data_IF_870192158094
#
_entry.id   IF_870192158094
#
_cell.length_a   1.000
_cell.length_b   1.000
_cell.length_c   1.000
_cell.angle_alpha   90.00
_cell.angle_beta   90.00
_cell.angle_gamma   90.00
#
_symmetry.space_group_name_H-M   'P 1'
#
loop_
_entity.id
_entity.type
_entity.pdbx_description
1 polymer ?
#
# COMPACT_ATOMS: atom_id res chain seq x y z
N UNK A 1 -5.74 -24.41 -5.11
CA UNK A 1 -4.84 -23.41 -6.30
C UNK A 1 -5.03 -24.24 -7.64
N UNK A 2 -5.33 -23.50 -8.78
CA UNK A 2 -5.46 -23.55 -9.84
C UNK A 2 -4.47 -22.14 -10.62
N UNK A 3 -3.60 -22.92 -11.62
CA UNK A 3 -2.73 -22.13 -11.79
C UNK A 3 -3.04 -22.00 -14.13
N UNK A 4 -3.41 -21.24 -14.03
CA UNK A 4 -3.63 -20.97 -16.03
C UNK A 4 -2.84 -20.18 -16.55
N UNK A 5 -2.06 -19.96 -17.77
CA UNK A 5 -1.38 -19.19 -18.91
C UNK A 5 -1.79 -18.71 -19.95
N UNK A 6 -2.49 -17.79 -20.45
CA UNK A 6 -2.79 -17.73 -21.71
C UNK A 6 -1.81 -16.57 -22.38
N UNK A 7 -1.36 -16.90 -23.74
CA UNK A 7 -0.57 -16.15 -24.55
C UNK A 7 -0.92 -15.85 -26.28
N UNK A 8 -2.84 -16.20 -26.37
CA UNK A 8 -3.41 -15.76 -27.02
C UNK A 8 -4.96 -15.74 -26.94
N UNK A 9 -5.15 -14.96 -27.72
CA UNK A 9 -6.70 -14.76 -27.09
C UNK A 9 -7.34 -14.08 -26.01
N UNK A 10 -6.35 -13.46 -25.18
CA UNK A 10 -6.33 -13.00 -23.77
C UNK A 10 -7.20 -12.19 -23.80
N UNK A 11 -7.83 -11.26 -24.33
CA UNK A 11 -8.89 -10.02 -24.01
C UNK A 11 -10.03 -11.15 -24.23
N UNK A 12 -10.49 -12.31 -25.01
CA UNK A 12 -11.01 -13.13 -24.64
C UNK A 12 -11.62 -13.67 -23.46
N UNK A 13 -10.41 -14.09 -22.96
CA UNK A 13 -10.35 -14.95 -21.56
C UNK A 13 -10.68 -13.97 -20.38
N UNK A 14 -9.87 -12.70 -20.44
CA UNK A 14 -10.44 -11.81 -19.67
C UNK A 14 -11.74 -11.46 -19.48
N UNK A 15 -12.80 -11.09 -20.80
CA UNK A 15 -13.61 -10.86 -20.95
C UNK A 15 -14.73 -11.50 -20.09
N UNK A 16 -14.39 -13.11 -21.04
CA UNK A 16 -15.01 -14.30 -19.81
C UNK A 16 -14.62 -14.34 -18.00
N UNK A 17 -13.35 -14.30 -17.71
CA UNK A 17 -13.70 -14.15 -16.40
C UNK A 17 -14.09 -13.23 -15.76
N UNK A 18 -14.07 -11.82 -16.40
CA UNK A 18 -14.92 -11.07 -15.61
C UNK A 18 -17.01 -11.13 -16.08
N UNK A 19 -16.75 -11.47 -16.92
CA UNK A 19 -18.52 -11.97 -16.91
C UNK A 19 -19.41 -13.18 -16.02
N UNK A 20 -18.31 -14.00 -15.42
CA UNK A 20 -18.06 -15.02 -14.75
C UNK A 20 -18.64 -14.15 -12.86
N UNK A 21 -18.03 -13.17 -12.86
CA UNK A 21 -17.82 -12.17 -11.53
C UNK A 21 -19.33 -12.03 -11.03
N UNK A 22 -19.43 -12.42 -9.60
CA UNK A 22 -20.80 -12.34 -9.38
C UNK A 22 -20.46 -11.22 -7.96
N UNK A 23 -19.63 -10.93 -7.12
CA UNK A 23 -19.63 -9.85 -6.45
C UNK A 23 -18.86 -8.68 -6.55
N UNK A 24 -17.47 -8.58 -6.97
CA UNK A 24 -16.59 -7.48 -7.14
C UNK A 24 -15.57 -7.79 -8.54
N UNK A 25 -15.02 -6.48 -9.17
CA UNK A 25 -14.22 -6.92 -9.70
C UNK A 25 -13.20 -5.43 -9.77
N UNK A 26 -12.01 -5.73 -9.36
CA UNK A 26 -11.44 -4.68 -8.90
C UNK A 26 -9.81 -4.57 -10.21
N UNK A 27 -9.55 -3.58 -10.64
CA UNK A 27 -8.62 -3.63 -12.17
C UNK A 27 -8.05 -2.71 -11.76
N UNK A 28 -6.93 -2.89 -11.88
CA UNK A 28 -5.23 -2.28 -12.01
C UNK A 28 -4.52 -2.43 -13.03
N UNK A 29 -4.65 -1.34 -14.13
CA UNK A 29 -3.94 -1.46 -15.23
C UNK A 29 -3.58 -0.46 -15.86
N UNK A 30 -2.14 -0.36 -16.66
CA UNK A 30 -1.29 0.93 -16.79
C UNK A 30 -2.45 1.76 -18.37
N UNK A 31 -3.33 0.54 -19.07
CA UNK A 31 -4.08 1.30 -20.31
C UNK A 31 -5.22 0.77 -20.31
N UNK A 32 -6.13 1.00 -20.46
CA UNK A 32 -7.68 0.70 -20.57
C UNK A 32 -8.10 1.04 -21.76
N UNK A 33 -9.15 0.40 -22.53
CA UNK A 33 -9.80 0.87 -23.94
C UNK A 33 -11.37 0.81 -23.68
N UNK A 34 -12.01 1.83 -23.30
CA UNK A 34 -13.11 2.09 -23.02
C UNK A 34 -14.12 0.75 -24.38
N UNK A 35 -14.00 1.20 -25.65
CA UNK A 35 -14.29 1.03 -26.37
C UNK A 35 -14.52 -0.91 -26.49
N UNK A 36 -13.22 -1.53 -25.12
CA UNK A 36 -13.55 -3.13 -25.17
C UNK A 36 -14.18 -3.07 -24.33
N UNK A 37 -13.48 -2.34 -23.01
CA UNK A 37 -14.47 -2.90 -21.25
C UNK A 37 -15.48 -2.72 -21.03
N UNK A 38 -15.73 -1.42 -21.39
CA UNK A 38 -16.77 -0.83 -20.79
C UNK A 38 -18.06 -1.27 -20.82
N UNK A 39 -18.49 -2.11 -21.77
CA UNK A 39 -19.79 -3.02 -22.03
C UNK A 39 -19.88 -3.66 -20.95
N UNK A 40 -19.03 -4.52 -20.86
CA UNK A 40 -18.64 -5.82 -19.71
C UNK A 40 -18.62 -5.02 -18.66
N UNK A 41 -17.99 -3.82 -17.93
CA UNK A 41 -18.06 -3.51 -16.77
C UNK A 41 -19.69 -2.89 -16.27
N UNK A 42 -20.19 -2.19 -17.64
CA UNK A 42 -21.87 -1.59 -17.49
C UNK A 42 -23.12 -2.33 -17.23
N UNK A 43 -22.34 -3.87 -18.23
CA UNK A 43 -23.48 -5.41 -17.96
C UNK A 43 -23.33 -5.94 -16.33
N UNK A 44 -21.82 -5.73 -15.90
CA UNK A 44 -21.44 -6.10 -14.74
C UNK A 44 -21.65 -4.98 -13.78
N UNK A 45 -22.13 -4.30 -13.27
CA UNK A 45 -22.28 -3.08 -12.36
C UNK A 45 -23.98 -3.18 -12.24
N UNK A 46 -24.68 -3.36 -13.97
CA UNK A 46 -26.16 -3.55 -13.87
C UNK A 46 -26.49 -5.14 -12.94
N UNK A 47 -25.45 -5.84 -13.17
CA UNK A 47 -25.91 -7.07 -11.92
C UNK A 47 -25.76 -6.76 -10.63
N UNK A 48 -24.85 -5.62 -10.09
CA UNK A 48 -24.87 -5.54 -8.52
C UNK A 48 -23.62 -5.57 -8.30
N UNK A 49 -22.81 -6.28 -8.89
CA UNK A 49 -20.95 -6.43 -8.65
C UNK A 49 -20.33 -4.90 -8.73
N UNK A 50 -19.83 -5.58 -7.89
CA UNK A 50 -19.24 -4.02 -7.52
C UNK A 50 -17.79 -3.52 -8.38
N UNK A 51 -17.15 -2.95 -8.52
CA UNK A 51 -16.29 -2.61 -9.63
C UNK A 51 -15.75 -1.26 -8.97
N UNK A 52 -14.55 -1.43 -9.39
CA UNK A 52 -12.96 -0.38 -8.59
C UNK A 52 -12.36 -0.37 -9.78
N UNK A 53 -11.76 0.76 -10.24
CA UNK A 53 -10.82 0.83 -11.53
C UNK A 53 -9.76 1.53 -11.10
N UNK A 54 -8.23 1.23 -11.42
CA UNK A 54 -7.62 1.86 -11.00
C UNK A 54 -6.32 1.78 -12.25
N UNK A 55 -6.42 2.95 -12.74
CA UNK A 55 -5.44 3.22 -14.21
C UNK A 55 -4.59 4.80 -14.05
N UNK A 56 -3.41 4.58 -15.43
CA UNK A 56 -2.60 5.79 -15.03
C UNK A 56 -2.97 6.91 -15.54
N UNK A 57 -2.78 8.18 -15.24
CA UNK A 57 -3.45 9.63 -15.03
C UNK A 57 -2.64 9.97 -16.56
N UNK A 58 -2.79 9.53 -18.08
CA UNK A 58 -1.98 10.10 -19.17
C UNK A 58 -2.89 10.40 -20.04
N UNK A 59 -2.67 11.04 -21.06
CA UNK A 59 -3.02 11.18 -22.79
C UNK A 59 -3.55 10.21 -23.24
N UNK A 60 -3.18 8.99 -23.33
CA UNK A 60 -3.29 7.49 -23.84
C UNK A 60 -4.81 7.32 -22.95
N UNK A 61 -4.95 7.32 -21.72
CA UNK A 61 -6.18 7.23 -21.23
C UNK A 61 -6.92 8.24 -21.14
N UNK A 62 -6.48 9.73 -20.98
CA UNK A 62 -7.71 10.73 -21.51
C UNK A 62 -8.47 10.42 -22.78
N UNK A 63 -7.94 9.86 -23.71
CA UNK A 63 -8.28 9.86 -24.89
C UNK A 63 -9.23 8.69 -24.95
N UNK A 64 -8.82 7.08 -24.89
CA UNK A 64 -9.09 6.00 -25.22
C UNK A 64 -9.32 5.22 -23.97
N UNK A 65 -9.41 5.58 -22.90
CA UNK A 65 -9.44 5.17 -20.99
C UNK A 65 -11.39 5.30 -21.15
N UNK A 66 -11.34 4.79 -19.80
CA UNK A 66 -13.12 4.86 -19.31
C UNK A 66 -13.68 6.47 -18.97
N UNK A 67 -14.61 6.65 -19.21
CA UNK A 67 -15.04 8.03 -18.90
C UNK A 67 -15.87 7.99 -17.74
N UNK A 68 -15.76 8.73 -16.54
CA UNK A 68 -16.90 8.96 -15.59
C UNK A 68 -18.13 8.57 -15.56
N UNK A 69 -18.29 7.63 -14.48
CA UNK A 69 -19.71 7.19 -14.99
C UNK A 69 -20.25 6.84 -13.40
N UNK A 70 -21.84 6.42 -12.90
CA UNK A 70 -21.74 6.11 -11.35
C UNK A 70 -21.89 4.68 -11.67
N UNK A 71 -21.76 4.31 -12.38
CA UNK A 71 -22.16 2.83 -12.34
C UNK A 71 -20.68 2.26 -11.60
N UNK A 72 -19.63 2.68 -11.56
CA UNK A 72 -18.21 1.92 -11.31
C UNK A 72 -17.29 3.36 -10.66
N UNK A 73 -16.95 2.74 -9.83
CA UNK A 73 -15.47 3.34 -9.40
C UNK A 73 -14.47 3.82 -10.27
N UNK A 74 -13.77 4.84 -10.64
CA UNK A 74 -12.34 5.05 -11.18
C UNK A 74 -11.40 5.67 -10.76
N UNK A 75 -10.08 5.38 -10.48
CA UNK A 75 -9.02 6.24 -10.04
C UNK A 75 -7.92 6.59 -11.20
N UNK A 76 -7.82 7.60 -11.49
CA UNK A 76 -6.68 7.68 -12.27
C UNK A 76 -5.28 8.30 -11.67
N UNK A 77 -4.41 7.44 -11.87
CA UNK A 77 -3.51 7.61 -10.37
C UNK A 77 -1.93 8.90 -11.50
N UNK A 78 -1.98 9.81 -10.90
CA UNK A 78 -1.01 10.60 -11.22
C UNK A 78 0.10 10.32 -10.34
N UNK A 79 1.48 10.23 -11.13
CA UNK A 79 3.06 10.00 -10.87
C UNK A 79 4.08 11.22 -10.31
N UNK A 80 4.32 11.44 -9.12
CA UNK A 80 5.22 12.26 -8.77
C UNK A 80 6.09 13.01 -9.39
N UNK A 81 6.92 11.87 -10.68
CA UNK A 81 7.54 12.00 -11.83
C UNK A 81 6.58 11.92 -12.90
N UNK A 82 6.56 13.47 -13.92
CA UNK A 82 5.84 13.20 -15.05
C UNK A 82 6.43 12.13 -15.94
N UNK A 83 7.32 11.35 -16.19
CA UNK A 83 8.18 10.46 -16.90
C UNK A 83 7.98 8.78 -16.15
N UNK A 84 7.05 9.04 -14.77
CA UNK A 84 7.09 7.59 -14.26
C UNK A 84 5.92 7.56 -14.42
N UNK A 85 5.68 5.92 -14.68
CA UNK A 85 3.87 5.37 -14.66
C UNK A 85 3.17 4.74 -13.65
N UNK A 86 2.03 4.17 -13.55
CA UNK A 86 1.70 3.27 -12.75
C UNK A 86 1.32 2.31 -13.45
N UNK A 87 2.35 1.32 -13.86
CA UNK A 87 2.53 0.46 -14.71
C UNK A 87 1.91 -0.92 -14.28
N UNK A 88 1.30 -0.88 -13.45
CA UNK A 88 0.61 -2.28 -13.42
C UNK A 88 -0.30 -3.02 -14.21
N UNK A 89 -0.18 -4.23 -13.98
CA UNK A 89 -1.22 -4.78 -14.79
C UNK A 89 -2.20 -5.97 -14.36
N UNK A 90 -2.78 -6.09 -13.30
CA UNK A 90 -3.51 -6.85 -12.44
C UNK A 90 -5.37 -6.93 -12.75
N UNK A 91 -5.68 -7.60 -12.55
CA UNK A 91 -7.49 -7.74 -12.01
C UNK A 91 -7.56 -8.75 -10.72
N UNK A 92 -7.98 -8.39 -9.90
CA UNK A 92 -9.10 -9.16 -8.79
C UNK A 92 -10.27 -9.23 -8.82
N UNK A 93 -11.26 -10.54 -8.81
CA UNK A 93 -12.42 -10.62 -8.94
C UNK A 93 -13.18 -11.57 -8.17
N UNK A 94 -13.92 -11.23 -7.51
CA UNK A 94 -14.93 -11.58 -6.25
C UNK A 94 -13.91 -12.31 -5.22
N UNK A 95 -12.46 -11.24 -5.51
CA UNK A 95 -11.65 -11.82 -4.10
C UNK A 95 -11.05 -13.84 -4.01
N UNK A 96 -11.03 -14.12 -5.11
CA UNK A 96 -10.53 -15.26 -5.56
C UNK A 96 -9.29 -15.32 -6.63
N UNK A 97 -10.01 -15.07 -7.56
CA UNK A 97 -8.88 -14.51 -9.06
C UNK A 97 -8.29 -13.79 -8.89
N UNK A 98 -7.09 -14.02 -8.83
CA UNK A 98 -5.83 -12.93 -9.93
C UNK A 98 -5.72 -13.26 -11.18
N UNK A 99 -6.17 -12.53 -12.06
CA UNK A 99 -5.05 -12.00 -13.35
C UNK A 99 -3.83 -11.09 -13.26
N UNK A 100 -3.00 -11.35 -14.02
CA UNK A 100 -1.88 -10.59 -13.72
C UNK A 100 -1.04 -10.92 -15.05
N UNK A 101 -0.26 -10.22 -15.52
CA UNK A 101 0.68 -10.34 -16.55
C UNK A 101 1.39 -8.85 -16.87
N UNK A 102 1.46 -8.83 -18.77
CA UNK A 102 2.23 -7.93 -19.52
C UNK A 102 0.68 -7.66 -20.32
N UNK A 103 0.30 -7.94 -20.68
CA UNK A 103 -0.82 -7.66 -21.26
C UNK A 103 -2.08 -6.19 -20.96
N UNK A 104 -1.68 -4.91 -21.21
CA UNK A 104 -2.22 -3.86 -21.20
C UNK A 104 -3.81 -4.03 -21.91
N UNK A 105 -5.03 -3.68 -21.28
CA UNK A 105 -6.14 -3.68 -21.17
C UNK A 105 -6.70 -2.65 -22.57
N UNK A 106 -5.41 -2.92 -23.86
CA UNK A 106 -5.54 -1.78 -24.58
C UNK A 106 -5.52 -2.01 -26.10
N UNK A 107 -6.49 -1.79 -27.18
CA UNK A 107 -6.76 -2.39 -27.94
C UNK A 107 -5.68 -2.57 -29.16
N UNK A 108 -4.33 -1.97 -28.56
CA UNK A 108 -3.64 -2.47 -29.70
C UNK A 108 -2.41 -3.44 -28.96
N UNK A 109 -2.90 -3.66 -27.25
CA UNK A 109 -2.01 -4.90 -26.84
C UNK A 109 -2.66 -6.46 -27.38
N UNK A 110 -3.63 -6.46 -27.93
CA UNK A 110 -4.21 -7.64 -29.10
C UNK A 110 -3.08 -7.90 -30.45
N UNK A 111 -2.33 -6.97 -30.85
CA UNK A 111 -1.36 -7.25 -31.67
C UNK A 111 0.02 -7.33 -31.04
N UNK A 112 -0.18 -7.26 -30.09
CA UNK A 112 1.53 -7.38 -29.27
C UNK A 112 1.61 -9.17 -28.70
N UNK A 113 3.09 -9.18 -28.78
CA UNK A 113 3.52 -10.50 -28.08
C UNK A 113 3.29 -10.43 -26.21
N UNK A 114 2.20 -10.66 -26.03
CA UNK A 114 2.15 -10.49 -24.61
C UNK A 114 1.44 -11.65 -23.91
N UNK A 115 1.39 -12.05 -22.30
CA UNK A 115 1.06 -12.77 -21.68
C UNK A 115 0.15 -12.31 -20.46
N UNK A 116 -0.77 -13.31 -19.94
CA UNK A 116 -1.43 -13.20 -18.81
C UNK A 116 -1.52 -14.89 -18.04
N UNK A 117 -1.67 -14.38 -16.11
CA UNK A 117 -1.17 -15.83 -15.62
C UNK A 117 -3.22 -15.30 -14.90
N UNK A 118 -3.61 -16.53 -14.57
CA UNK A 118 -4.52 -16.55 -14.43
C UNK A 118 -4.60 -17.39 -13.16
N UNK A 119 -4.74 -16.68 -11.61
CA UNK A 119 -4.56 -17.67 -10.56
C UNK A 119 -5.84 -17.81 -9.32
N UNK A 120 -6.23 -18.71 -9.64
CA UNK A 120 -7.94 -19.31 -8.60
C UNK A 120 -7.47 -19.33 -7.44
N UNK A 121 -8.18 -19.09 -6.27
CA UNK A 121 -7.93 -19.65 -4.84
C UNK A 121 -6.76 -19.74 -4.53
N UNK A 122 -5.77 -18.65 -4.68
CA UNK A 122 -4.70 -18.44 -3.71
C UNK A 122 -4.95 -17.03 -3.22
N UNK A 123 -5.29 -17.34 -1.83
CA UNK A 123 -6.04 -16.79 -0.87
C UNK A 123 -5.08 -15.26 -0.30
N UNK A 124 -3.78 -16.00 -0.05
CA UNK A 124 -2.66 -15.55 0.28
C UNK A 124 -2.37 -14.74 -0.79
N UNK A 125 -2.08 -14.72 -2.41
CA UNK A 125 -1.99 -13.99 -2.68
C UNK A 125 -2.84 -13.40 -3.17
N UNK A 126 -4.32 -13.69 -3.42
CA UNK A 126 -5.23 -12.62 -3.67
C UNK A 126 -4.86 -11.24 -2.72
N UNK A 127 -4.97 -11.60 -1.12
CA UNK A 127 -4.75 -10.53 -0.28
C UNK A 127 -3.63 -9.33 -0.40
N UNK A 128 -2.47 -9.84 -0.92
CA UNK A 128 -1.64 -9.03 -1.42
C UNK A 128 -1.88 -7.78 -2.85
N UNK A 129 -2.21 -8.25 -3.42
CA UNK A 129 -3.04 -7.92 -4.44
C UNK A 129 -4.23 -7.00 -4.71
N UNK A 130 -5.22 -7.34 -3.33
CA UNK A 130 -5.55 -6.53 -2.61
C UNK A 130 -5.50 -5.42 -2.05
N UNK A 131 -4.11 -5.53 -1.11
CA UNK A 131 -3.47 -4.25 -0.70
C UNK A 131 -3.02 -3.62 -1.52
N UNK A 132 -2.38 -4.18 -2.57
CA UNK A 132 -1.65 -3.21 -3.46
C UNK A 132 -2.96 -2.43 -4.34
N UNK A 133 -3.69 -3.12 -4.41
CA UNK A 133 -4.87 -2.22 -5.11
C UNK A 133 -5.86 -0.75 -4.14
N UNK A 134 -5.97 -1.36 -3.23
CA UNK A 134 -6.41 -0.22 -1.97
C UNK A 134 -5.11 0.89 -1.63
N UNK A 135 -3.36 0.15 -1.68
CA UNK A 135 -2.42 1.35 -1.51
C UNK A 135 -3.07 2.23 -2.41
N UNK A 136 -3.01 2.08 -3.77
CA UNK A 136 -2.56 2.79 -5.13
C UNK A 136 -4.16 3.89 -5.36
N UNK A 137 -5.18 3.43 -4.07
CA UNK A 137 -6.49 3.92 -4.56
C UNK A 137 -5.92 4.99 -2.93
N UNK A 138 -5.75 4.75 -2.15
CA UNK A 138 -5.23 5.60 -1.14
C UNK A 138 -4.06 6.97 -1.25
N UNK A 139 -2.87 6.32 -2.04
CA UNK A 139 -2.23 7.27 -2.75
C UNK A 139 -2.94 8.23 -3.84
N UNK A 140 -3.96 7.92 -4.90
CA UNK A 140 -4.52 8.72 -5.15
C UNK A 140 -5.53 10.00 -4.65
N UNK A 141 -5.99 9.37 -3.42
CA UNK A 141 -6.92 9.99 -2.38
C UNK A 141 -5.53 11.43 -1.70
N UNK A 142 -4.46 10.63 -1.57
CA UNK A 142 -3.55 11.36 -1.01
C UNK A 142 -2.50 12.59 -1.61
N UNK A 143 -2.53 12.42 -2.79
CA UNK A 143 -2.09 12.90 -4.26
C UNK A 143 -2.01 14.52 -4.37
N UNK A 144 -3.40 14.88 -4.34
CA UNK A 144 -3.94 16.70 -4.26
C UNK A 144 -3.58 17.59 -3.06
N UNK A 145 -3.49 16.52 -1.55
CA UNK A 145 -3.51 17.28 -0.70
C UNK A 145 -1.94 17.30 -0.41
N UNK A 146 -1.08 16.37 -0.50
CA UNK A 146 0.21 16.38 -0.13
C UNK A 146 1.54 16.53 -1.28
N UNK A 147 2.46 17.24 -0.56
CA UNK A 147 3.42 17.64 -1.11
C UNK A 147 4.98 17.40 -0.60
N UNK A 148 6.31 17.18 -1.29
CA UNK A 148 7.31 16.81 -0.89
C UNK A 148 8.02 17.76 -0.23
N UNK A 149 8.22 17.93 1.10
CA UNK A 149 9.37 19.26 1.05
C UNK A 149 10.93 18.91 1.05
N UNK A 150 11.64 20.00 0.98
CA UNK A 150 13.21 20.02 0.59
C UNK A 150 14.04 20.40 1.86
N UNK A 151 15.31 19.15 2.29
CA UNK A 151 15.59 19.59 2.92
C UNK A 151 16.84 20.61 2.55
N UNK A 152 17.71 21.90 3.49
CA UNK A 152 18.73 22.81 2.71
C UNK A 152 19.74 21.81 1.88
N UNK A 153 19.79 20.27 2.08
CA UNK A 153 20.70 19.50 1.05
C UNK A 153 20.20 19.59 -0.75
N UNK A 154 18.91 19.92 -0.91
CA UNK A 154 17.97 19.84 -1.83
C UNK A 154 17.46 18.48 -2.01
N UNK A 155 17.59 17.80 -0.75
CA UNK A 155 16.89 15.85 -1.35
C UNK A 155 15.35 16.50 -0.72
N UNK A 156 14.63 15.33 -0.74
CA UNK A 156 13.55 15.05 -0.58
C UNK A 156 13.29 15.06 1.11
N UNK A 157 12.90 15.58 2.10
CA UNK A 157 12.51 15.23 3.39
C UNK A 157 11.19 14.86 3.78
N UNK A 158 10.89 14.24 5.18
CA UNK A 158 9.69 13.79 5.53
C UNK A 158 9.60 13.92 6.95
N UNK A 159 8.95 13.67 8.02
CA UNK A 159 8.29 13.71 9.03
C UNK A 159 8.18 12.15 9.55
N UNK A 160 8.94 11.70 10.67
CA UNK A 160 9.25 10.51 11.07
C UNK A 160 8.31 10.76 12.19
N UNK A 161 7.54 9.64 12.89
CA UNK A 161 7.21 9.74 14.23
C UNK A 161 7.53 8.58 14.87
N UNK A 162 8.31 8.13 15.88
CA UNK A 162 9.25 7.24 16.51
C UNK A 162 7.86 7.05 17.57
N UNK A 163 7.18 5.65 17.63
CA UNK A 163 6.62 5.19 18.97
C UNK A 163 7.46 4.73 19.63
N UNK A 164 7.90 5.40 21.06
CA UNK A 164 8.20 5.04 22.66
C UNK A 164 7.17 3.18 22.61
N UNK A 165 7.98 2.53 23.38
CA UNK A 165 7.07 1.66 23.89
C UNK A 165 5.69 2.16 25.27
N UNK A 166 4.66 1.17 25.39
CA UNK A 166 3.76 1.86 26.31
C UNK A 166 4.28 1.00 27.97
N UNK A 167 4.33 2.63 28.84
CA UNK A 167 4.80 1.82 30.22
C UNK A 167 3.87 2.93 30.91
N UNK A 168 4.50 2.24 32.44
CA UNK A 168 3.52 2.64 33.43
C UNK A 168 2.18 2.35 33.73
N UNK A 169 1.49 2.87 34.38
CA UNK A 169 0.02 2.65 35.35
C UNK A 169 -0.65 3.08 33.85
N UNK A 170 -0.42 3.86 33.30
CA UNK A 170 -1.39 4.87 32.30
C UNK A 170 -1.04 4.42 30.64
N UNK A 171 -0.50 3.45 30.12
CA UNK A 171 0.39 3.19 29.21
C UNK A 171 0.42 3.97 28.21
N UNK A 172 1.55 5.17 28.65
CA UNK A 172 2.09 6.22 28.08
C UNK A 172 2.71 5.53 26.85
N UNK A 173 2.85 5.87 25.38
CA UNK A 173 3.52 6.26 24.30
C UNK A 173 4.32 7.52 24.44
N UNK A 174 5.21 7.75 24.43
CA UNK A 174 6.10 8.38 23.81
C UNK A 174 6.15 9.14 22.72
N UNK A 175 5.87 9.67 21.34
CA UNK A 175 5.51 10.25 20.46
C UNK A 175 7.06 11.00 19.92
N UNK A 176 7.88 10.74 19.52
CA UNK A 176 9.18 11.56 18.98
C UNK A 176 8.98 11.79 18.10
N UNK A 177 9.08 13.06 16.98
CA UNK A 177 8.59 13.44 15.65
C UNK A 177 10.15 14.18 15.27
N UNK A 178 10.63 13.84 14.16
CA UNK A 178 12.06 13.82 13.55
C UNK A 178 11.75 14.34 12.00
N UNK A 179 12.21 15.38 11.57
CA UNK A 179 12.49 15.21 10.21
C UNK A 179 13.73 14.92 9.33
N UNK A 180 13.45 13.78 9.13
CA UNK A 180 14.75 13.01 7.85
C UNK A 180 15.00 13.59 6.34
N UNK A 181 16.11 13.76 6.47
CA UNK A 181 16.48 13.44 4.57
C UNK A 181 16.78 12.18 3.86
N UNK A 182 15.96 12.24 2.62
CA UNK A 182 15.65 10.92 1.89
C UNK A 182 17.19 10.25 1.45
N UNK A 183 18.50 11.78 1.33
CA UNK A 183 19.72 10.94 0.79
C UNK A 183 20.89 10.79 1.41
N UNK A 184 21.00 12.06 1.98
CA UNK A 184 22.15 12.60 3.13
C UNK A 184 21.84 12.32 4.52
N UNK A 185 20.43 11.77 4.72
CA UNK A 185 20.05 11.66 6.74
C UNK A 185 20.35 12.20 7.22
N UNK A 186 20.38 13.71 6.89
CA UNK A 186 20.00 14.79 7.81
C UNK A 186 19.04 14.61 8.76
N UNK A 187 19.33 14.74 10.35
CA UNK A 187 17.68 14.91 10.92
C UNK A 187 18.05 15.94 11.92
N UNK A 188 16.70 16.35 11.95
CA UNK A 188 16.08 17.35 12.83
C UNK A 188 14.95 16.59 13.78
N UNK A 189 15.33 17.20 15.43
CA UNK A 189 14.26 17.02 16.25
C UNK A 189 13.20 17.90 15.74
N UNK A 190 11.97 18.06 16.07
CA UNK A 190 10.96 18.75 16.17
C UNK A 190 10.13 18.88 17.17
N UNK A 191 10.13 17.80 17.59
CA UNK A 191 9.34 18.22 19.01
C UNK A 191 8.66 16.57 19.70
N UNK A 192 8.00 16.38 21.13
CA UNK A 192 7.86 15.10 21.50
C UNK A 192 6.33 15.64 21.95
N UNK A 193 5.75 14.42 22.06
CA UNK A 193 4.17 14.61 22.97
C UNK A 193 3.90 12.98 23.08
N UNK A 194 3.17 13.21 24.31
CA UNK A 194 2.79 11.69 25.31
C UNK A 194 1.60 11.37 24.84
N UNK A 195 1.20 10.07 24.49
CA UNK A 195 -0.70 9.93 24.33
C UNK A 195 -0.69 8.72 25.45
N UNK A 196 -1.82 8.25 26.01
CA UNK A 196 -2.18 7.39 26.85
C UNK A 196 -3.03 6.62 26.31
N UNK A 197 -2.44 5.08 26.15
CA UNK A 197 -3.26 3.76 25.30
C UNK A 197 -3.06 4.17 24.18
N UNK A 198 -2.46 4.36 23.12
CA UNK A 198 -2.08 4.70 21.63
C UNK A 198 -2.28 3.63 20.64
N UNK A 199 -1.18 2.71 21.78
CA UNK A 199 -1.34 1.18 20.83
C UNK A 199 -2.58 0.68 20.59
N UNK A 200 -3.02 0.51 22.22
CA UNK A 200 -4.54 0.14 21.83
C UNK A 200 -5.82 1.03 20.70
N UNK A 201 -5.30 2.19 20.76
CA UNK A 201 -6.79 2.80 20.47
C UNK A 201 -5.68 2.67 18.58
N UNK A 202 -4.61 2.32 18.61
CA UNK A 202 -4.93 2.14 17.11
C UNK A 202 -5.04 0.63 16.80
N UNK A 203 -5.27 -0.47 17.21
CA UNK A 203 -5.36 -1.85 17.18
C UNK A 203 -4.20 -2.47 17.00
N UNK A 204 -3.47 -2.08 17.35
CA UNK A 204 -1.56 -2.74 17.61
C UNK A 204 -1.95 -3.86 18.48
N UNK A 205 -2.80 -3.98 19.51
CA UNK A 205 -2.63 -4.62 20.51
C UNK A 205 -4.02 -6.08 19.95
N UNK A 206 -4.66 -5.83 18.74
CA UNK A 206 -5.82 -7.20 18.26
C UNK A 206 -4.33 -8.01 17.80
N UNK A 207 -5.29 -9.04 18.88
CA UNK A 207 -4.32 -10.67 18.54
C UNK A 207 -4.42 -10.47 16.93
N UNK A 208 -4.01 -11.28 16.03
CA UNK A 208 -4.04 -12.05 14.80
C UNK A 208 -4.96 -13.12 14.97
N UNK A 209 -5.95 -12.68 14.09
CA UNK A 209 -6.63 -13.73 14.08
C UNK A 209 -6.34 -15.55 14.18
N UNK A 210 -5.93 -16.15 14.72
CA UNK A 210 -5.58 -17.61 14.57
C UNK A 210 -6.32 -18.42 14.07
N UNK A 211 -6.54 -18.89 12.65
CA UNK A 211 -7.40 -19.69 12.61
C UNK A 211 -6.26 -21.27 12.18
N UNK A 212 -6.45 -21.74 13.20
CA UNK A 212 -5.90 -23.47 13.07
C UNK A 212 -6.61 -24.16 11.64
N UNK A 213 -7.36 -23.70 11.07
CA UNK A 213 -7.83 -24.12 10.26
C UNK A 213 -7.25 -24.20 8.79
N UNK A 214 -7.92 -24.33 7.70
CA UNK A 214 -7.33 -24.16 6.03
C UNK A 214 -7.86 -22.61 5.42
N UNK A 215 -6.82 -22.13 5.13
CA UNK A 215 -6.99 -20.41 4.94
C UNK A 215 -8.09 -20.44 3.49
N UNK A 216 -9.12 -19.92 3.66
CA UNK A 216 -10.07 -19.88 3.14
C UNK A 216 -10.32 -18.27 2.55
N UNK A 217 -11.37 -18.32 1.63
CA UNK A 217 -11.99 -17.01 1.53
C UNK A 217 -12.20 -16.18 2.52
N UNK A 218 -12.87 -16.61 3.42
CA UNK A 218 -13.25 -15.62 4.70
C UNK A 218 -12.18 -15.43 5.65
N UNK A 219 -11.47 -16.62 6.40
CA UNK A 219 -10.50 -16.40 6.55
C UNK A 219 -9.41 -14.95 5.90
N UNK A 220 -9.25 -15.45 4.68
CA UNK A 220 -8.40 -14.10 3.97
C UNK A 220 -8.97 -12.84 4.46
N UNK A 221 -10.57 -12.95 4.15
CA UNK A 221 -11.31 -11.09 3.67
C UNK A 221 -11.23 -10.64 5.22
N UNK A 222 -11.13 -11.88 6.37
CA UNK A 222 -11.38 -11.35 7.52
C UNK A 222 -9.65 -10.42 8.04
N UNK A 223 -9.14 -11.17 7.81
CA UNK A 223 -7.58 -10.73 7.59
C UNK A 223 -7.41 -9.53 7.24
N UNK A 224 -7.52 -9.69 6.17
CA UNK A 224 -7.29 -8.45 5.46
C UNK A 224 -7.93 -7.08 5.66
N UNK A 225 -9.42 -7.20 6.05
CA UNK A 225 -10.03 -5.78 6.50
C UNK A 225 -9.80 -5.73 7.73
N UNK A 226 -8.84 -6.62 9.12
CA UNK A 226 -8.50 -6.21 9.90
C UNK A 226 -7.03 -5.03 9.70
N UNK A 227 -6.16 -5.59 8.77
CA UNK A 227 -5.02 -5.20 8.36
C UNK A 227 -5.34 -3.79 8.05
N UNK A 228 -6.83 -3.42 7.06
CA UNK A 228 -6.75 -2.37 6.17
C UNK A 228 -7.39 -1.22 7.36
N UNK A 229 -8.22 -1.86 8.18
CA UNK A 229 -9.02 -0.70 9.35
C UNK A 229 -7.51 -0.23 10.48
N UNK A 230 -6.67 -1.34 10.64
CA UNK A 230 -5.68 -0.90 11.21
C UNK A 230 -4.50 0.40 10.97
N UNK A 231 -4.84 0.04 9.66
CA UNK A 231 -3.61 1.15 8.68
C UNK A 231 -4.85 2.16 8.56
N UNK A 232 -5.88 2.49 8.27
CA UNK A 232 -7.38 3.38 8.23
C UNK A 232 -6.96 4.43 9.37
N UNK A 233 -7.00 3.76 10.62
CA UNK A 233 -6.98 3.93 12.09
C UNK A 233 -5.45 4.98 12.58
N UNK A 234 -4.65 4.41 11.89
CA UNK A 234 -3.21 5.07 11.75
C UNK A 234 -3.30 6.49 11.03
N UNK A 235 -3.49 6.18 9.67
CA UNK A 235 -4.08 6.79 8.97
C UNK A 235 -4.52 8.18 9.18
N UNK A 236 -5.97 8.04 10.04
CA UNK A 236 -7.09 8.79 10.58
C UNK A 236 -6.26 9.88 11.33
N UNK A 237 -5.33 9.03 12.78
CA UNK A 237 -5.09 9.84 13.53
C UNK A 237 -3.93 10.67 13.47
N UNK A 238 -2.98 10.10 12.51
CA UNK A 238 -1.58 11.37 11.91
C UNK A 238 -2.10 12.25 11.25
N UNK A 239 -2.84 11.97 10.31
CA UNK A 239 -3.88 13.07 9.48
C UNK A 239 -4.46 14.49 10.63
N UNK A 240 -5.29 13.93 11.29
CA UNK A 240 -6.03 14.98 12.15
C UNK A 240 -4.97 15.21 13.36
N UNK A 241 -3.55 15.40 12.93
CA UNK A 241 -3.49 15.71 14.27
C UNK A 241 -3.21 17.55 14.06
N UNK A 242 -3.26 18.22 14.87
CA UNK A 242 -2.92 19.95 14.97
C UNK A 242 -1.45 20.04 14.96
N UNK A 243 -0.75 19.97 14.30
CA UNK A 243 0.80 20.41 14.56
C UNK A 243 1.37 19.84 13.25
N UNK A 244 2.68 19.15 13.43
CA UNK A 244 3.75 18.77 12.55
C UNK A 244 3.12 17.75 11.70
N UNK A 245 2.82 17.54 10.39
CA UNK A 245 2.27 16.76 9.47
C UNK A 245 3.21 15.34 9.57
N UNK A 246 2.55 14.45 10.12
CA UNK A 246 3.43 13.22 10.17
C UNK A 246 3.37 11.99 8.82
N UNK A 247 4.36 11.71 8.10
CA UNK A 247 4.92 10.86 7.23
C UNK A 247 4.46 9.60 7.29
N UNK A 248 5.41 9.40 8.15
CA UNK A 248 5.45 8.07 8.65
C UNK A 248 5.90 7.64 9.92
N UNK A 249 5.22 6.15 10.69
CA UNK A 249 5.58 5.88 11.91
C UNK A 249 6.26 5.13 12.35
N UNK A 250 7.38 4.92 13.00
CA UNK A 250 8.03 4.05 13.24
C UNK A 250 8.84 3.08 14.58
N UNK A 251 8.98 2.15 15.36
CA UNK A 251 9.07 1.96 16.09
C UNK A 251 10.60 1.11 16.32
N UNK A 252 11.59 1.50 17.70
CA UNK A 252 12.85 1.00 17.49
C UNK A 252 12.91 -0.32 17.99
N UNK A 253 13.59 -1.30 17.28
CA UNK A 253 13.46 -2.74 17.42
C UNK A 253 14.74 -2.86 17.57
N UNK A 254 15.12 -4.42 18.36
CA UNK A 254 16.97 -5.03 18.14
C UNK A 254 16.49 -5.74 16.71
N UNK A 255 17.46 -5.56 16.43
CA UNK A 255 17.93 -6.27 14.71
C UNK A 255 18.65 -7.92 15.03
N UNK A 256 19.48 -7.97 16.09
CA UNK A 256 19.91 -8.97 16.46
C UNK A 256 19.87 -9.67 18.15
N UNK A 257 18.52 -9.91 18.03
CA UNK A 257 18.12 -10.50 19.60
C UNK A 257 18.61 -11.76 19.74
N UNK A 258 18.71 -12.59 18.95
CA UNK A 258 19.40 -14.38 19.06
C UNK A 258 20.86 -13.97 19.53
N UNK A 259 21.76 -13.23 18.46
CA UNK A 259 23.52 -12.92 18.43
C UNK A 259 23.47 -12.56 19.77
N UNK A 260 22.66 -11.63 20.14
CA UNK A 260 22.98 -10.35 21.35
C UNK A 260 22.99 -11.35 22.89
N UNK A 261 21.74 -12.37 22.76
CA UNK A 261 21.52 -13.09 24.13
C UNK A 261 22.57 -14.23 24.12
N UNK A 262 22.56 -15.27 22.74
CA UNK A 262 23.10 -16.38 22.56
C UNK A 262 24.76 -16.26 22.39
N UNK A 263 25.50 -15.10 21.60
CA UNK A 263 26.85 -15.17 21.37
C UNK A 263 27.66 -14.26 21.84
N UNK A 264 26.80 -13.00 22.82
CA UNK A 264 27.15 -12.00 23.62
C UNK A 264 27.63 -10.58 22.62
N UNK A 265 26.84 -10.66 21.26
CA UNK A 265 27.57 -10.04 20.09
C UNK A 265 26.58 -8.11 20.59
N UNK A 266 27.64 -7.26 20.26
CA UNK A 266 26.68 -5.96 20.68
C UNK A 266 25.48 -5.74 19.89
N UNK A 267 24.49 -5.16 20.90
CA UNK A 267 23.40 -5.04 20.57
C UNK A 267 23.32 -3.73 19.48
N UNK A 268 22.62 -4.35 18.55
CA UNK A 268 22.15 -3.71 16.63
C UNK A 268 20.26 -3.24 16.84
N UNK A 269 20.38 -1.82 16.51
CA UNK A 269 19.02 -1.45 16.28
C UNK A 269 18.89 -0.93 15.34
N UNK A 270 16.89 -0.92 14.87
CA UNK A 270 16.35 -0.12 13.74
C UNK A 270 15.30 0.32 14.17
N UNK A 271 14.96 1.53 13.43
CA UNK A 271 13.42 1.73 12.90
C UNK A 271 12.97 0.73 12.05
N UNK A 272 11.96 0.15 12.43
CA UNK A 272 11.04 -0.04 11.74
C UNK A 272 9.80 0.31 11.06
N UNK A 273 9.50 0.57 10.52
CA UNK A 273 8.25 1.31 9.64
C UNK A 273 6.84 1.02 9.66
N UNK A 274 6.10 1.23 11.07
CA UNK A 274 4.28 0.33 10.69
C UNK A 274 4.04 1.37 10.04
N UNK A 275 3.98 2.25 10.01
CA UNK A 275 3.17 2.74 8.85
C UNK A 275 3.67 4.42 8.10
N UNK A 276 3.47 4.57 6.30
CA UNK A 276 3.53 5.47 5.81
C UNK A 276 2.05 6.34 5.36
N UNK A 277 2.20 7.34 4.95
CA UNK A 277 1.36 7.67 4.20
C UNK A 277 2.15 7.31 2.52
N UNK A 278 0.84 7.02 1.69
CA UNK A 278 0.81 5.89 0.50
C UNK A 278 1.71 7.46 -0.44
N UNK A 279 1.39 8.21 -0.06
CA UNK A 279 2.26 9.43 -1.10
C UNK A 279 3.89 9.42 -1.06
N UNK A 280 3.99 8.93 0.10
CA UNK A 280 5.74 8.93 0.62
C UNK A 280 5.87 7.66 0.39
N UNK A 281 5.34 6.56 0.00
CA UNK A 281 5.53 5.28 -0.12
C UNK A 281 7.09 4.29 -0.92
N UNK A 282 7.27 5.41 -2.20
CA UNK A 282 8.36 5.58 -2.75
C UNK A 282 9.75 6.22 -2.51
N UNK A 283 9.29 6.68 -1.28
CA UNK A 283 10.48 7.64 -0.96
C UNK A 283 10.84 7.12 0.90
N UNK A 284 10.08 7.17 1.42
CA UNK A 284 10.02 6.26 2.85
C UNK A 284 10.44 5.26 3.02
N UNK A 285 11.24 4.24 3.35
CA UNK A 285 11.66 2.69 3.28
C UNK A 285 10.38 1.72 4.53
N UNK A 286 11.11 0.80 4.54
CA UNK A 286 10.12 -0.28 5.25
C UNK A 286 11.09 -0.07 6.83
N UNK A 287 12.23 0.36 6.48
CA UNK A 287 13.29 0.22 7.61
C UNK A 287 14.08 0.92 7.52
N UNK A 288 14.89 1.44 8.61
CA UNK A 288 15.87 2.61 8.67
C UNK A 288 16.98 1.78 9.77
N UNK A 289 18.41 1.69 8.82
CA UNK A 289 19.39 1.09 9.72
C UNK A 289 20.33 2.17 10.35
N UNK A 290 20.97 1.84 11.45
CA UNK A 290 22.30 2.37 11.62
C UNK A 290 23.02 1.95 10.89
N UNK A 291 23.76 3.23 9.89
CA UNK A 291 24.52 3.12 8.81
C UNK A 291 26.44 3.69 10.01
N UNK A 292 25.94 3.87 10.76
CA UNK A 292 27.22 4.50 11.73
C UNK A 292 27.76 5.71 11.32
N UNK A 293 26.68 6.79 11.02
CA UNK A 293 26.34 8.14 10.71
C UNK A 293 25.69 8.81 12.05
N UNK A 294 25.62 9.94 11.95
CA UNK A 294 24.84 10.89 13.11
C UNK A 294 23.30 11.18 12.54
N UNK A 295 23.12 10.67 11.50
CA UNK A 295 21.61 10.91 11.03
C UNK A 295 20.57 9.90 12.03
N UNK A 296 20.76 8.55 11.25
CA UNK A 296 19.40 7.65 11.83
C UNK A 296 20.33 7.07 13.71
N UNK A 297 21.21 7.13 13.44
CA UNK A 297 22.03 6.73 15.17
C UNK A 297 21.10 7.62 16.05
N UNK A 298 21.25 9.11 16.05
CA UNK A 298 20.92 9.87 16.88
C UNK A 298 19.56 9.56 17.26
N UNK A 299 18.72 9.45 16.05
CA UNK A 299 17.18 8.72 16.39
C UNK A 299 17.14 7.60 17.40
N UNK A 300 17.69 5.85 17.20
CA UNK A 300 17.77 4.90 17.90
C UNK A 300 18.85 5.63 18.74
N UNK A 301 19.14 6.04 19.55
CA UNK A 301 20.12 6.08 21.08
C UNK A 301 19.13 7.30 21.78
N UNK A 302 18.35 7.98 21.29
CA UNK A 302 17.31 8.59 22.01
C UNK A 302 15.76 7.14 22.56
N UNK A 303 16.06 6.10 21.87
CA UNK A 303 15.14 5.55 22.31
C UNK A 303 15.57 4.03 22.96
N UNK A 304 16.52 3.86 22.85
CA UNK A 304 17.13 2.30 23.64
C UNK A 304 18.71 3.16 24.70
#
# INVERSE_FOLDING_TARGET
MNVETYFEDIEWEIKKLLRSSRESVRICVAWISRQVYAPVLQELALRGVKIEVVFNNDPTNTTHGLMPTNLYSTYAIDTRLATAFMHNKFCVIDDEIVITGSFNWSKKAKDSFENIVVIKQDYKLVKNFLHEFYDLVSYYQAFSSNYVEKCHCRSSSYNLAIMGAESGVYEGSKIDIWTLCVKNQHVSHVGEEYEQYLQTQLGMKDAPIWDDGYYDKESMQSEFYQERNQLASLQQYFNQRNGNKIHAVGVVTMANPNEHLEWNEESEYIVNIIWRDMYFRKIIPDVLYDDGYDGINKIIREHV
#
